data_IF_680428996552
#
_entry.id   IF_680428996552
#
_cell.length_a   1.000
_cell.length_b   1.000
_cell.length_c   1.000
_cell.angle_alpha   90.00
_cell.angle_beta   90.00
_cell.angle_gamma   90.00
#
_symmetry.space_group_name_H-M   'P 1'
#
loop_
_entity.id
_entity.type
_entity.pdbx_description
1 polymer ?
#
# COMPACT_ATOMS: atom_id res chain seq x y z
N UNK A 1 -12.01 -4.97 -15.46
CA UNK A 1 -10.53 -4.35 -16.08
C UNK A 1 -10.48 -3.79 -17.43
N UNK A 2 -9.40 -2.85 -17.60
CA UNK A 2 -9.30 -2.26 -18.63
C UNK A 2 -8.02 -3.48 -19.12
N UNK A 3 -7.48 -4.15 -20.28
CA UNK A 3 -5.80 -4.47 -20.99
C UNK A 3 -5.03 -3.76 -20.62
N UNK A 4 -4.19 -4.10 -19.29
CA UNK A 4 -3.31 -2.94 -19.48
C UNK A 4 -1.92 -3.67 -18.91
N UNK A 5 -1.07 -4.22 -19.27
CA UNK A 5 0.06 -4.79 -18.34
C UNK A 5 0.65 -4.30 -17.40
N UNK A 6 0.50 -3.01 -16.65
CA UNK A 6 0.49 -2.10 -15.62
C UNK A 6 -0.39 -2.13 -14.75
N UNK A 7 -0.31 -2.56 -13.23
CA UNK A 7 -0.78 -2.14 -12.23
C UNK A 7 -1.22 -0.78 -12.01
N UNK A 8 -0.01 -0.04 -12.34
CA UNK A 8 0.30 1.41 -11.74
C UNK A 8 1.30 1.98 -13.42
N UNK A 9 0.58 3.43 -13.53
CA UNK A 9 1.85 4.28 -14.34
C UNK A 9 1.56 5.28 -14.21
N UNK A 10 2.58 5.98 -14.00
CA UNK A 10 2.81 7.23 -13.42
C UNK A 10 4.07 8.11 -14.41
N UNK A 11 3.00 8.91 -14.90
CA UNK A 11 3.80 10.08 -15.82
C UNK A 11 4.11 11.39 -15.41
N UNK A 12 5.31 11.88 -15.60
CA UNK A 12 5.54 13.20 -14.85
C UNK A 12 4.23 14.17 -14.09
N UNK A 13 4.51 13.29 -12.89
CA UNK A 13 3.75 13.64 -11.82
C UNK A 13 4.68 14.34 -11.11
N UNK A 14 3.61 15.66 -11.02
CA UNK A 14 4.19 16.69 -9.79
C UNK A 14 3.00 17.02 -8.61
N UNK A 15 3.51 17.22 -7.76
CA UNK A 15 2.41 17.93 -6.62
C UNK A 15 3.32 19.03 -5.72
N UNK A 16 2.54 19.89 -5.44
CA UNK A 16 2.18 21.27 -4.97
C UNK A 16 1.47 21.51 -3.66
N UNK A 17 2.00 21.24 -2.25
CA UNK A 17 1.19 21.73 -1.33
C UNK A 17 1.11 23.11 -1.07
N UNK A 18 0.73 24.72 -1.62
CA UNK A 18 1.06 25.63 -1.29
C UNK A 18 2.77 26.05 -2.38
N UNK A 19 3.46 26.58 -1.38
CA UNK A 19 4.91 26.97 -1.83
C UNK A 19 5.75 25.50 -2.04
N UNK A 20 5.45 24.34 -1.06
CA UNK A 20 6.10 23.15 -1.39
C UNK A 20 6.54 22.18 -2.40
N UNK A 21 6.83 22.06 -3.63
CA UNK A 21 6.97 20.49 -3.98
C UNK A 21 7.19 19.55 -3.26
N UNK A 22 6.02 18.95 -3.24
CA UNK A 22 6.14 17.23 -2.72
C UNK A 22 6.66 16.10 -3.14
N UNK A 23 6.25 16.33 -5.24
CA UNK A 23 6.79 15.59 -5.78
C UNK A 23 7.02 16.46 -6.96
N UNK A 24 8.28 16.14 -7.92
CA UNK A 24 8.74 16.86 -8.90
C UNK A 24 9.67 15.78 -9.93
N UNK A 25 8.29 15.38 -11.15
CA UNK A 25 8.52 14.82 -12.09
C UNK A 25 8.54 13.43 -12.59
N UNK A 26 8.55 13.04 -11.36
CA UNK A 26 8.10 11.60 -11.43
C UNK A 26 7.45 10.47 -11.99
N UNK A 27 7.83 9.59 -12.65
CA UNK A 27 7.51 8.64 -13.81
C UNK A 27 7.91 7.41 -13.17
N UNK A 28 6.92 6.13 -13.16
CA UNK A 28 7.41 4.83 -12.63
C UNK A 28 6.19 4.03 -13.35
N UNK A 29 6.14 2.77 -13.44
CA UNK A 29 5.37 1.84 -13.52
C UNK A 29 6.15 0.45 -13.08
N UNK A 30 4.29 0.23 -12.85
CA UNK A 30 4.45 -0.89 -11.70
C UNK A 30 3.66 -2.45 -12.78
N UNK A 31 4.56 -3.71 -13.24
CA UNK A 31 3.65 -4.51 -13.69
C UNK A 31 2.35 -5.17 -12.73
N UNK A 32 1.65 -5.80 -13.64
CA UNK A 32 0.90 -6.72 -13.02
C UNK A 32 1.28 -7.76 -12.14
N UNK A 33 0.62 -8.03 -11.24
CA UNK A 33 1.57 -8.97 -9.87
C UNK A 33 2.51 -8.93 -9.29
N UNK A 34 3.54 -7.72 -9.67
CA UNK A 34 4.82 -7.14 -9.34
C UNK A 34 4.47 -7.44 -7.78
N UNK A 35 5.67 -7.23 -6.79
CA UNK A 35 6.16 -7.09 -5.49
C UNK A 35 7.06 -6.02 -5.59
N UNK A 36 6.26 -4.61 -5.63
CA UNK A 36 7.25 -2.91 -5.71
C UNK A 36 7.46 -2.56 -4.60
N UNK A 37 8.45 -2.38 -4.50
CA UNK A 37 9.52 -1.85 -2.94
C UNK A 37 8.85 -0.30 -3.55
N UNK A 38 8.62 0.82 -2.70
CA UNK A 38 8.93 2.27 -2.57
C UNK A 38 9.72 2.90 -1.08
N UNK A 39 10.96 3.38 -1.60
CA UNK A 39 11.64 3.61 -0.80
C UNK A 39 12.18 4.75 -0.72
N UNK A 40 12.27 5.26 0.59
CA UNK A 40 12.77 6.89 0.87
C UNK A 40 12.91 7.30 2.25
N UNK A 41 13.60 8.22 2.81
CA UNK A 41 13.25 8.74 3.85
C UNK A 41 12.26 9.44 4.30
N UNK A 42 11.90 9.53 5.31
CA UNK A 42 10.95 11.08 5.76
C UNK A 42 10.67 12.09 4.85
N UNK A 43 9.46 12.55 4.86
CA UNK A 43 9.47 13.70 3.73
C UNK A 43 9.37 13.44 2.37
N UNK A 44 10.09 11.93 2.03
CA UNK A 44 10.68 12.07 0.36
C UNK A 44 9.63 11.87 -0.44
N UNK A 45 8.14 12.13 -0.13
CA UNK A 45 7.30 12.13 -0.73
C UNK A 45 6.46 10.85 -1.23
N UNK A 46 6.49 9.65 -0.30
CA UNK A 46 5.91 8.09 -0.75
C UNK A 46 4.47 8.14 -0.51
N UNK A 47 4.21 9.19 1.07
CA UNK A 47 2.91 8.97 1.60
C UNK A 47 2.04 10.12 0.35
N UNK A 48 2.83 11.18 0.26
CA UNK A 48 1.98 11.94 -1.16
C UNK A 48 2.30 11.07 -2.64
N UNK A 49 2.38 10.09 -2.64
CA UNK A 49 2.11 9.83 -4.17
C UNK A 49 1.19 8.37 -4.24
N UNK A 50 1.55 7.80 -2.93
CA UNK A 50 0.29 7.08 -2.82
C UNK A 50 -1.15 7.25 -2.22
N UNK A 51 -1.29 8.82 -1.79
CA UNK A 51 -2.20 9.66 -1.66
C UNK A 51 -2.81 9.98 -2.87
N UNK A 52 -2.01 10.19 -3.97
CA UNK A 52 -2.31 10.16 -5.68
C UNK A 52 -2.85 9.28 -6.29
N UNK A 53 -2.21 8.10 -6.18
CA UNK A 53 -2.68 6.87 -6.31
C UNK A 53 -4.02 6.64 -6.13
N UNK A 54 -4.53 6.63 -5.28
CA UNK A 54 -5.98 6.65 -4.46
C UNK A 54 -6.60 7.40 -4.41
N UNK A 55 -6.55 9.02 -5.10
CA UNK A 55 -6.95 9.67 -5.45
C UNK A 55 -7.35 10.62 -3.87
N UNK A 56 -7.25 10.10 -3.15
CA UNK A 56 -6.86 11.23 -1.35
C UNK A 56 -6.67 12.36 -2.23
N UNK A 57 -5.28 12.77 -2.72
CA UNK A 57 -5.16 14.11 -2.90
C UNK A 57 -4.79 14.07 -4.43
N UNK A 58 -5.69 15.29 -4.97
CA UNK A 58 -4.81 15.29 -6.43
C UNK A 58 -3.37 16.14 -6.82
N UNK A 59 -3.46 15.98 -7.83
CA UNK A 59 -1.46 16.36 -8.21
C UNK A 59 -1.54 17.58 -9.35
N UNK A 60 -0.56 18.26 -9.43
CA UNK A 60 -0.34 19.35 -10.07
C UNK A 60 -0.12 19.30 -11.82
N UNK A 61 0.29 18.19 -12.00
CA UNK A 61 0.76 17.84 -13.46
C UNK A 61 0.58 16.34 -13.45
N UNK A 62 0.73 16.05 -14.75
CA UNK A 62 0.95 15.00 -15.37
C UNK A 62 0.22 13.72 -15.44
N UNK A 63 -0.10 12.54 -15.38
CA UNK A 63 -1.08 11.49 -15.75
C UNK A 63 -0.70 10.36 -14.55
N UNK A 64 -2.10 9.63 -14.17
CA UNK A 64 -1.48 8.71 -12.82
C UNK A 64 -2.98 7.82 -13.09
N UNK A 65 -2.20 6.35 -13.82
CA UNK A 65 -3.61 5.52 -14.03
C UNK A 65 -3.00 4.13 -12.92
N UNK A 66 -4.28 3.48 -12.52
CA UNK A 66 -4.06 2.28 -11.77
C UNK A 66 -5.26 1.04 -12.82
N UNK A 67 -4.47 -0.05 -13.58
CA UNK A 67 -4.98 -0.91 -14.60
C UNK A 67 -5.48 0.01 -15.67
N UNK A 68 -5.30 1.32 -16.12
CA UNK A 68 -5.17 1.86 -17.62
C UNK A 68 -6.35 2.73 -16.65
N UNK A 69 -7.25 2.95 -15.42
CA UNK A 69 -8.17 3.67 -15.57
C UNK A 69 -7.29 4.86 -14.71
N UNK A 70 -8.04 5.93 -15.41
CA UNK A 70 -7.31 7.47 -14.80
C UNK A 70 -7.75 7.79 -13.14
N UNK A 71 -7.21 7.56 -12.42
CA UNK A 71 -7.03 8.10 -10.60
C UNK A 71 -8.33 9.35 -10.70
N UNK A 72 -8.26 10.24 -11.24
CA UNK A 72 -9.24 11.79 -11.50
C UNK A 72 -10.10 11.58 -12.11
N UNK A 73 -10.21 11.33 -13.29
CA UNK A 73 -11.70 11.05 -14.13
C UNK A 73 -11.96 10.02 -14.06
N UNK A 74 -11.77 8.28 -13.74
CA UNK A 74 -12.15 7.50 -13.58
C UNK A 74 -12.04 6.65 -11.87
N UNK A 75 -12.33 7.81 -11.02
CA UNK A 75 -11.77 7.51 -9.72
C UNK A 75 -12.49 5.84 -9.06
N UNK A 76 -13.99 6.13 -9.67
CA UNK A 76 -14.50 4.93 -8.66
C UNK A 76 -13.77 3.27 -9.04
N UNK A 77 -13.75 3.44 -10.73
CA UNK A 77 -13.04 1.86 -11.08
C UNK A 77 -11.66 1.77 -10.48
N UNK A 78 -10.84 3.08 -10.54
CA UNK A 78 -9.65 3.08 -9.76
C UNK A 78 -9.39 2.60 -8.52
N UNK A 79 -10.49 2.96 -7.83
CA UNK A 79 -10.20 2.74 -6.17
C UNK A 79 -11.41 1.74 -6.26
N UNK A 80 -11.92 1.01 -6.83
CA UNK A 80 -12.50 -0.55 -6.60
C UNK A 80 -11.55 -1.18 -6.55
N UNK A 81 -10.16 -1.64 -7.42
CA UNK A 81 -9.13 -2.14 -7.32
C UNK A 81 -8.29 -2.01 -6.35
N UNK A 82 -8.42 -1.07 -5.53
CA UNK A 82 -7.15 -0.59 -4.94
C UNK A 82 -7.39 -0.92 -3.15
N UNK A 83 -6.82 -2.17 -2.85
CA UNK A 83 -6.74 -1.80 -1.05
C UNK A 83 -5.62 -1.25 -0.50
N UNK A 84 -6.10 -0.12 0.38
CA UNK A 84 -5.33 0.51 0.74
C UNK A 84 -5.32 0.61 2.56
N UNK A 85 -3.98 -0.45 3.20
CA UNK A 85 -3.39 0.23 4.21
C UNK A 85 -2.40 1.64 4.38
N UNK A 86 -2.82 2.00 5.31
CA UNK A 86 -2.17 3.65 5.89
C UNK A 86 -1.63 3.51 7.31
N UNK A 87 -0.85 4.25 7.35
CA UNK A 87 -0.11 4.58 8.92
C UNK A 87 -1.40 4.90 9.84
N UNK A 88 -1.88 5.56 9.62
CA UNK A 88 -3.66 6.26 10.17
C UNK A 88 -4.48 5.70 10.36
N UNK A 89 -4.63 5.63 11.46
CA UNK A 89 -6.44 4.81 11.93
C UNK A 89 -7.54 6.01 12.09
N UNK A 90 -8.22 5.77 11.13
CA UNK A 90 -9.56 6.66 10.95
C UNK A 90 -10.58 5.51 10.71
N UNK A 91 -11.12 4.60 12.33
CA UNK A 91 -12.32 4.27 12.49
C UNK A 91 -13.30 4.61 13.73
N UNK A 92 -14.55 4.25 13.03
CA UNK A 92 -15.42 4.65 13.94
C UNK A 92 -15.27 4.10 15.11
N UNK A 93 -15.14 4.97 15.89
CA UNK A 93 -15.50 3.87 17.91
C UNK A 93 -16.38 3.48 18.10
N UNK A 94 -17.47 3.57 17.61
CA UNK A 94 -18.62 3.14 18.06
C UNK A 94 -18.86 1.66 17.65
N UNK A 95 -18.16 1.30 16.44
CA UNK A 95 -18.61 -0.37 15.43
C UNK A 95 -17.93 -1.31 16.38
N UNK A 96 -17.83 -2.05 16.33
CA UNK A 96 -17.14 -3.54 16.39
C UNK A 96 -16.68 -3.70 15.01
N UNK A 97 -15.01 -4.26 15.15
CA UNK A 97 -14.70 -4.74 14.47
C UNK A 97 -15.26 -5.91 13.20
N UNK A 98 -15.73 -6.38 13.62
CA UNK A 98 -16.94 -7.04 12.52
C UNK A 98 -18.03 -6.12 11.76
N UNK A 99 -18.38 -5.62 12.27
CA UNK A 99 -19.66 -4.68 12.13
C UNK A 99 -18.52 -3.46 10.81
N UNK A 100 -17.45 -3.09 11.35
CA UNK A 100 -16.60 -2.18 10.62
C UNK A 100 -16.31 -2.65 9.63
N UNK A 101 -15.79 -4.05 9.17
CA UNK A 101 -15.68 -4.60 7.61
C UNK A 101 -16.73 -4.97 7.01
N UNK A 102 -17.98 -5.36 7.26
CA UNK A 102 -19.03 -5.27 7.01
C UNK A 102 -19.58 -4.09 6.38
N UNK A 103 -19.24 -3.12 7.04
CA UNK A 103 -19.26 -1.53 6.26
C UNK A 103 -18.47 -1.16 5.59
N UNK A 104 -17.38 -1.38 5.16
CA UNK A 104 -16.41 -1.06 4.22
C UNK A 104 -16.89 -2.25 3.25
N UNK A 105 -17.53 -3.40 3.56
CA UNK A 105 -17.75 -4.26 2.27
C UNK A 105 -18.84 -3.99 1.57
N UNK A 106 -19.86 -3.00 2.25
CA UNK A 106 -21.10 -2.70 2.04
C UNK A 106 -20.24 -1.34 0.90
N UNK A 107 -19.44 -0.69 1.02
CA UNK A 107 -19.41 0.67 0.00
C UNK A 107 -18.61 0.05 -1.25
N UNK A 108 -18.16 -1.24 -1.73
CA UNK A 108 -17.54 -1.81 -2.50
C UNK A 108 -19.07 -2.52 -3.38
N UNK A 109 -20.25 -2.26 -2.58
CA UNK A 109 -21.50 -2.84 -3.46
C UNK A 109 -21.52 -4.32 -2.70
N UNK A 110 -20.73 -4.77 -1.99
CA UNK A 110 -20.68 -6.52 -1.57
C UNK A 110 -22.28 -6.61 -0.84
N UNK A 111 -22.75 -7.66 -1.15
CA UNK A 111 -23.89 -7.97 0.10
C UNK A 111 -23.92 -8.30 1.70
N UNK A 112 -24.62 -7.82 2.18
CA UNK A 112 -24.47 -8.52 3.77
C UNK A 112 -23.99 -9.90 4.34
N UNK A 113 -24.18 -10.74 3.58
CA UNK A 113 -24.39 -12.20 4.18
C UNK A 113 -22.98 -12.34 3.66
N UNK A 114 -22.39 -12.27 2.61
CA UNK A 114 -21.48 -11.79 1.78
C UNK A 114 -20.44 -11.34 2.73
N UNK A 115 -20.58 -10.33 2.64
CA UNK A 115 -19.86 -9.42 3.61
C UNK A 115 -19.34 -9.59 4.93
N UNK A 116 -20.40 -10.60 5.65
CA UNK A 116 -20.37 -11.04 6.66
C UNK A 116 -18.86 -12.17 6.88
N UNK A 117 -19.25 -13.04 5.65
CA UNK A 117 -18.23 -14.49 5.30
C UNK A 117 -17.06 -13.62 4.67
N UNK A 118 -17.00 -12.94 4.48
CA UNK A 118 -15.60 -12.21 4.07
C UNK A 118 -14.66 -11.88 5.24
N UNK A 119 -15.37 -10.96 6.10
CA UNK A 119 -15.14 -10.43 7.48
C UNK A 119 -14.89 -11.54 8.59
N UNK A 120 -15.64 -12.41 8.73
CA UNK A 120 -15.06 -14.07 9.52
C UNK A 120 -13.98 -14.48 9.06
N UNK A 121 -13.71 -14.44 8.03
CA UNK A 121 -12.63 -15.51 7.41
C UNK A 121 -11.29 -14.33 7.05
N UNK A 122 -11.54 -13.11 7.04
CA UNK A 122 -10.32 -12.22 7.11
C UNK A 122 -9.79 -12.25 9.06
N UNK A 123 -10.89 -12.48 9.39
CA UNK A 123 -10.71 -12.01 11.09
C UNK A 123 -9.97 -13.48 11.86
N UNK A 124 -10.63 -14.82 11.26
CA UNK A 124 -9.76 -15.37 11.61
C UNK A 124 -8.13 -15.61 10.97
N UNK A 125 -8.08 -15.25 9.88
CA UNK A 125 -6.83 -15.31 9.18
C UNK A 125 -5.76 -14.03 9.92
N UNK A 126 -6.58 -13.09 10.52
CA UNK A 126 -5.44 -11.99 11.25
C UNK A 126 -5.63 -12.32 12.45
N UNK A 127 -6.18 -13.56 13.45
CA UNK A 127 -6.14 -13.98 15.00
C UNK A 127 -7.03 -12.82 15.34
N UNK A 128 -8.21 -12.31 14.96
CA UNK A 128 -9.25 -11.36 15.14
C UNK A 128 -10.51 -11.72 15.56
N UNK A 129 -10.32 -13.40 15.33
CA UNK A 129 -11.96 -12.95 15.57
C UNK A 129 -12.74 -13.59 16.90
N UNK A 130 -11.69 -14.22 17.75
CA UNK A 130 -12.09 -13.32 19.47
C UNK A 130 -12.57 -12.33 19.92
N UNK A 131 -12.37 -10.99 18.88
CA UNK A 131 -12.48 -9.75 19.18
C UNK A 131 -13.24 -9.17 18.34
N UNK A 132 -14.09 -10.23 17.64
CA UNK A 132 -15.27 -9.71 16.59
C UNK A 132 -16.16 -8.90 16.81
N UNK A 133 -16.49 -8.99 18.68
CA UNK A 133 -17.46 -7.89 19.13
C UNK A 133 -16.77 -6.80 19.82
N UNK A 134 -15.38 -6.93 19.92
CA UNK A 134 -14.52 -5.68 20.65
C UNK A 134 -14.98 -4.34 19.75
N UNK A 135 -14.77 -3.39 20.59
CA UNK A 135 -14.98 -1.85 19.76
C UNK A 135 -13.57 -1.75 19.67
N UNK A 136 -12.96 -0.88 18.35
CA UNK A 136 -11.56 0.00 17.96
C UNK A 136 -10.63 0.59 19.05
N UNK A 137 -11.20 1.44 19.67
CA UNK A 137 -10.72 1.34 20.64
C UNK A 137 -10.13 0.58 21.87
N UNK A 138 -10.80 -0.84 22.22
CA UNK A 138 -10.21 -1.54 22.90
C UNK A 138 -8.90 -2.78 22.45
N UNK A 139 -8.53 -2.73 21.32
CA UNK A 139 -7.66 -2.84 20.38
C UNK A 139 -6.10 -2.33 20.79
N UNK A 140 -5.04 -3.51 21.01
CA UNK A 140 -3.77 -3.01 20.91
C UNK A 140 -3.34 -2.36 19.18
N UNK A 141 -1.92 -1.62 19.72
CA UNK A 141 -1.31 -1.24 18.19
C UNK A 141 -1.54 -2.20 17.26
N UNK A 142 -0.99 -3.62 17.51
CA UNK A 142 -0.79 -5.03 17.14
C UNK A 142 -1.94 -5.22 15.99
N UNK A 143 -3.25 -5.16 17.33
CA UNK A 143 -4.42 -5.62 16.54
C UNK A 143 -5.07 -4.93 15.69
N UNK A 144 -4.62 -3.43 15.94
CA UNK A 144 -5.27 -2.39 15.12
C UNK A 144 -4.78 -2.24 13.67
N UNK A 145 -3.46 -3.03 13.62
CA UNK A 145 -2.60 -3.34 12.24
C UNK A 145 -3.20 -4.23 11.49
N UNK A 146 -3.49 -5.35 12.13
CA UNK A 146 -4.26 -6.34 11.97
C UNK A 146 -5.42 -6.43 10.91
N UNK A 147 -6.06 -5.67 11.76
CA UNK A 147 -7.87 -4.40 11.19
C UNK A 147 -7.72 -3.63 9.81
N UNK A 148 -6.11 -3.30 10.02
CA UNK A 148 -6.57 -2.48 8.59
C UNK A 148 -5.52 -3.24 7.76
N UNK A 149 -5.08 -4.29 7.35
CA UNK A 149 -5.22 -4.92 7.00
C UNK A 149 -6.10 -6.21 6.67
N UNK A 150 -7.11 -6.20 7.36
CA UNK A 150 -8.53 -6.73 6.42
C UNK A 150 -9.28 -5.61 6.50
N UNK A 151 -9.48 -4.87 6.26
CA UNK A 151 -9.77 -3.68 5.88
C UNK A 151 -9.32 -3.49 4.66
N UNK A 152 -8.57 -3.55 4.19
CA UNK A 152 -7.65 -2.91 2.81
C UNK A 152 -8.14 -4.61 2.22
N UNK A 153 -8.31 -5.78 2.51
CA UNK A 153 -8.64 -6.51 1.77
C UNK A 153 -9.98 -7.24 1.55
N UNK A 154 -10.83 -6.72 1.95
CA UNK A 154 -12.53 -6.89 2.36
C UNK A 154 -13.09 -7.34 1.15
N UNK A 155 -12.96 -6.36 0.21
CA UNK A 155 -13.06 -6.21 -1.08
C UNK A 155 -12.58 -6.94 -2.08
N UNK A 156 -11.09 -7.61 -1.67
CA UNK A 156 -10.23 -8.24 -2.77
C UNK A 156 -9.80 -7.82 -3.92
N UNK A 157 -8.96 -6.84 -3.49
CA UNK A 157 -8.43 -5.76 -4.61
C UNK A 157 -7.46 -6.73 -5.48
N UNK A 158 -7.37 -6.23 -6.45
CA UNK A 158 -5.92 -6.33 -7.52
C UNK A 158 -5.15 -6.06 -7.30
N UNK A 159 -4.42 -4.34 -6.23
CA UNK A 159 -3.32 -3.94 -5.74
C UNK A 159 -4.07 -3.72 -4.50
N UNK A 160 -2.59 -4.05 -3.40
CA UNK A 160 -2.70 -3.78 -2.29
C UNK A 160 -1.65 -2.86 -1.70
N UNK A 161 -1.97 -1.52 -1.66
CA UNK A 161 -0.98 -0.78 -1.40
C UNK A 161 -0.99 -0.39 0.50
N UNK A 162 0.52 -0.34 0.71
CA UNK A 162 0.94 -0.51 2.20
C UNK A 162 1.65 0.55 2.49
N UNK A 163 1.38 1.72 3.31
CA UNK A 163 2.13 2.90 3.83
C UNK A 163 2.72 1.64 4.72
N UNK A 164 4.22 1.74 5.06
CA UNK A 164 4.93 0.83 6.35
C UNK A 164 4.04 0.22 7.29
N UNK A 165 3.55 -1.03 6.50
CA UNK A 165 2.60 -2.15 7.01
C UNK A 165 3.32 -2.33 8.59
N UNK A 166 4.55 -3.06 8.33
CA UNK A 166 5.03 -3.64 9.66
C UNK A 166 5.69 -2.16 10.74
N UNK A 167 6.12 -1.61 10.46
CA UNK A 167 6.50 -0.47 11.57
C UNK A 167 5.79 -0.26 12.73
N UNK A 168 7.00 -0.59 13.90
CA UNK A 168 6.41 -0.51 15.42
C UNK A 168 6.20 -2.26 15.31
N UNK A 169 5.87 -3.19 14.60
CA UNK A 169 5.46 -4.34 14.62
C UNK A 169 6.51 -5.42 15.73
N UNK A 170 6.27 -6.21 16.25
CA UNK A 170 6.47 -7.21 17.02
C UNK A 170 7.32 -8.18 15.59
N UNK A 171 8.30 -9.07 16.27
CA UNK A 171 8.70 -9.99 14.82
C UNK A 171 7.61 -11.03 14.73
N UNK A 172 6.80 -11.00 15.61
CA UNK A 172 5.44 -12.31 15.11
C UNK A 172 4.62 -11.45 14.01
N UNK A 173 4.63 -10.70 14.81
CA UNK A 173 3.03 -10.01 13.44
C UNK A 173 3.81 -9.85 12.36
N UNK A 174 5.24 -9.11 12.19
CA UNK A 174 6.18 -8.84 11.18
C UNK A 174 5.99 -9.97 9.78
N UNK A 175 6.48 -11.34 10.80
CA UNK A 175 6.44 -12.53 9.61
C UNK A 175 4.90 -12.76 8.86
N UNK A 176 4.22 -13.14 10.02
CA UNK A 176 2.16 -12.76 9.78
C UNK A 176 2.03 -12.21 8.13
N UNK A 177 2.61 -10.75 8.62
CA UNK A 177 2.06 -9.70 7.45
C UNK A 177 3.38 -10.88 6.28
N UNK A 178 4.34 -10.47 6.38
CA UNK A 178 5.79 -10.95 5.04
C UNK A 178 4.96 -12.20 4.72
N UNK A 179 4.42 -13.57 5.24
CA UNK A 179 3.90 -14.43 4.57
C UNK A 179 2.55 -14.19 3.92
N UNK A 180 1.82 -13.60 4.80
CA UNK A 180 0.67 -13.29 3.62
C UNK A 180 0.65 -12.34 2.86
N UNK A 181 1.59 -11.32 2.49
CA UNK A 181 1.76 -10.76 1.64
C UNK A 181 2.55 -11.48 0.25
N UNK A 182 3.20 -12.64 0.65
CA UNK A 182 4.12 -12.80 -0.19
C UNK A 182 2.78 -14.30 -0.56
N UNK A 183 1.87 -14.74 0.17
CA UNK A 183 0.83 -15.73 -0.70
C UNK A 183 0.09 -14.67 -1.32
N UNK A 184 -0.52 -13.75 -1.18
CA UNK A 184 -1.08 -12.75 -1.98
C UNK A 184 -0.46 -12.71 -3.36
N UNK A 185 0.55 -12.26 -3.54
CA UNK A 185 1.48 -12.29 -4.73
C UNK A 185 1.64 -12.80 -5.20
N UNK A 186 2.17 -14.48 -4.38
CA UNK A 186 1.95 -15.60 -5.35
C UNK A 186 0.65 -16.18 -6.24
N UNK A 187 -0.52 -15.65 -6.06
CA UNK A 187 -1.48 -15.08 -6.31
C UNK A 187 -2.07 -14.99 -7.38
N UNK A 188 -0.68 -13.78 -7.50
CA UNK A 188 -0.97 -12.82 -8.93
C UNK A 188 -1.57 -11.67 -8.23
N UNK A 189 -1.68 -11.48 -6.94
CA UNK A 189 -2.06 -10.23 -6.64
C UNK A 189 -0.89 -9.06 -6.53
N UNK A 190 -0.48 -7.93 -7.39
CA UNK A 190 -0.16 -6.60 -7.08
C UNK A 190 0.49 -6.46 -5.88
N UNK A 191 1.17 -6.27 -5.60
CA UNK A 191 1.89 -4.92 -4.30
C UNK A 191 2.64 -3.76 -4.09
N UNK A 192 1.86 -2.69 -3.45
CA UNK A 192 3.10 -1.98 -3.85
C UNK A 192 3.41 -1.24 -1.85
N UNK A 193 4.57 -1.56 -1.65
CA UNK A 193 4.79 -1.66 -0.10
C UNK A 193 5.71 -0.11 -0.03
N UNK A 194 5.64 0.42 0.60
CA UNK A 194 6.48 1.85 1.02
C UNK A 194 7.24 1.06 2.78
N UNK A 195 8.29 1.01 2.63
CA UNK A 195 8.92 1.16 3.85
C UNK A 195 10.47 1.61 4.25
N UNK A 196 10.99 1.85 5.23
CA UNK A 196 12.27 2.37 5.37
C UNK A 196 13.12 1.23 6.05
N UNK A 197 12.10 -0.27 5.92
CA UNK A 197 13.13 -1.53 6.68
C UNK A 197 14.00 -2.12 5.21
N UNK A 198 15.37 -1.73 5.14
CA UNK A 198 15.99 -2.38 4.09
C UNK A 198 15.66 -4.44 3.70
N UNK A 199 15.75 -4.47 5.28
CA UNK A 199 15.10 -6.52 5.49
C UNK A 199 13.87 -6.26 4.73
N UNK A 200 13.25 -5.62 5.05
CA UNK A 200 11.93 -5.65 4.66
C UNK A 200 11.41 -5.65 2.72
N UNK A 201 12.48 -4.55 2.25
CA UNK A 201 12.29 -4.52 0.83
C UNK A 201 13.23 -5.63 -0.15
N UNK A 202 14.59 -6.29 0.50
CA UNK A 202 14.90 -6.83 -0.14
C UNK A 202 14.88 -8.78 0.23
N UNK A 203 13.97 -8.62 1.38
CA UNK A 203 12.84 -10.16 1.14
C UNK A 203 12.00 -9.99 0.06
N UNK A 204 11.03 -9.62 -0.03
CA UNK A 204 9.68 -9.31 -0.50
C UNK A 204 9.54 -8.65 -1.69
N UNK A 205 10.48 -7.45 -2.39
CA UNK A 205 10.51 -7.08 -3.63
C UNK A 205 10.86 -7.85 -4.22
N UNK A 206 10.62 -7.22 -6.04
CA UNK A 206 11.07 -8.17 -6.92
C UNK A 206 12.06 -6.50 -7.63
N UNK A 207 10.86 -5.21 -7.43
CA UNK A 207 10.95 -4.08 -8.26
C UNK A 207 11.22 -3.04 -7.06
N UNK A 208 12.10 -2.40 -6.96
CA UNK A 208 12.32 -1.28 -6.15
C UNK A 208 12.46 -0.07 -6.84
N UNK A 209 11.97 1.02 -6.13
CA UNK A 209 12.02 2.60 -6.37
C UNK A 209 12.77 3.32 -5.00
N UNK A 210 13.62 4.18 -5.59
CA UNK A 210 13.86 4.75 -4.59
C UNK A 210 13.89 6.43 -5.31
N UNK A 211 12.88 7.02 -3.77
CA UNK A 211 12.68 8.63 -4.03
C UNK A 211 13.29 9.23 -2.54
N UNK A 212 13.82 10.21 -3.28
CA UNK A 212 13.87 11.56 -2.27
C UNK A 212 13.65 12.58 -2.74
N UNK A 213 13.71 13.66 -1.90
CA UNK A 213 13.31 15.12 -2.14
C UNK A 213 12.09 14.96 -3.23
N UNK A 214 11.16 14.59 -3.68
CA UNK A 214 9.99 14.36 -4.58
C UNK A 214 10.92 13.77 -5.86
N UNK A 215 11.96 13.58 -5.92
CA UNK A 215 12.81 12.68 -7.44
C UNK A 215 12.71 11.66 -7.26
N UNK A 216 12.51 10.44 -8.09
CA UNK A 216 12.91 9.39 -8.27
C UNK A 216 14.71 9.07 -8.48
N UNK A 217 15.53 8.54 -7.65
CA UNK A 217 16.55 8.54 -7.81
C UNK A 217 17.05 7.03 -8.16
N UNK A 218 16.40 5.80 -8.28
CA UNK A 218 17.04 4.72 -8.92
C UNK A 218 15.22 4.07 -8.81
N UNK A 219 14.93 3.54 -10.02
CA UNK A 219 13.76 2.69 -10.38
C UNK A 219 14.20 1.59 -11.44
N UNK A 220 13.97 -0.07 -10.60
CA UNK A 220 14.11 -0.79 -11.79
C UNK A 220 14.32 -2.29 -10.80
N UNK A 221 14.57 -3.54 -11.76
CA UNK A 221 14.30 -5.11 -10.68
C UNK A 221 15.31 -4.89 -9.73
N UNK A 222 15.34 -5.52 -8.68
CA UNK A 222 15.95 -5.26 -7.53
C UNK A 222 17.40 -5.58 -7.80
N UNK A 223 17.79 -6.69 -8.38
CA UNK A 223 18.84 -6.97 -9.06
C UNK A 223 19.88 -6.49 -9.73
N UNK A 224 19.11 -5.00 -10.74
CA UNK A 224 19.49 -4.03 -11.30
C UNK A 224 20.40 -2.93 -10.77
N UNK A 225 19.54 -2.75 -9.53
CA UNK A 225 19.07 -1.79 -8.68
C UNK A 225 20.66 -1.88 -7.59
N UNK A 226 20.53 -3.13 -7.28
CA UNK A 226 21.42 -3.66 -6.22
C UNK A 226 23.13 -3.65 -6.46
N UNK A 227 23.08 -3.53 -8.21
CA UNK A 227 24.82 -4.16 -8.84
C UNK A 227 25.64 -4.82 -7.88
N UNK A 228 25.37 -5.93 -7.17
CA UNK A 228 26.23 -6.51 -6.34
C UNK A 228 26.35 -5.57 -4.47
N UNK A 229 25.48 -4.74 -4.35
CA UNK A 229 25.74 -3.65 -2.99
C UNK A 229 24.85 -4.36 -2.22
N UNK A 230 24.87 -4.10 -0.90
CA UNK A 230 23.67 -4.37 -0.26
C UNK A 230 22.82 -3.13 -0.82
N UNK A 231 21.51 -3.08 0.01
CA UNK A 231 20.34 -2.10 -0.08
C UNK A 231 20.05 -1.15 0.71
N UNK A 232 20.87 -1.10 1.71
CA UNK A 232 21.37 -0.26 2.49
C UNK A 232 22.51 0.75 1.85
N UNK A 233 23.45 0.21 1.19
CA UNK A 233 24.65 0.78 0.72
C UNK A 233 23.96 1.65 -0.50
N UNK A 234 23.15 1.36 -1.42
CA UNK A 234 22.57 2.04 -2.20
C UNK A 234 21.76 2.96 -2.25
N UNK A 235 21.15 2.72 -0.75
CA UNK A 235 19.85 3.63 -0.40
C UNK A 235 21.07 4.86 -0.10
N UNK A 236 22.10 4.60 1.08
CA UNK A 236 22.63 6.05 1.68
C UNK A 236 23.18 6.75 0.59
N UNK A 237 24.10 6.14 -0.61
CA UNK A 237 24.38 6.38 -1.75
C UNK A 237 23.75 7.65 -2.41
N UNK A 238 22.25 7.31 -2.82
CA UNK A 238 21.37 8.00 -3.75
C UNK A 238 20.85 8.80 -2.43
N UNK A 239 20.19 9.08 -1.25
CA UNK A 239 19.91 10.01 -0.30
C UNK A 239 20.94 10.77 -0.07
N UNK A 240 22.29 10.54 0.70
CA UNK A 240 23.24 11.21 0.68
C UNK A 240 23.16 11.49 2.17
N UNK A 241 22.44 10.40 3.09
CA UNK A 241 22.40 10.46 4.75
C UNK A 241 23.91 9.45 4.59
N UNK A 242 24.62 10.23 5.44
CA UNK A 242 25.94 9.65 5.91
C UNK A 242 25.80 9.71 7.14
#
# INVERSE_FOLDING_TARGET
MRDSEHAIAIKNLSKYYGKLQALDDISLTIRRGDFFGFLGPNGAGKTTTINVITGLSNYSAGEVRVFGYDVTREYRDARALIGLCTQDFNFDPFLTISQMLVYQAGYFGIDRTDAKRRAEDLLKRFQLWDKSDVKYRALSAGMKKRLLLCRALIHEPEILILDEPTAGCDLELKFLIWDYLTQLNKKGKTIFLTTHYMEEAEKLCRTIGIINHGRMMKLGPKQEVLQDKSLEDVFLEVTGTE
#
